data_IF_064578224418
#
_entry.id   IF_064578224418
#
_cell.length_a   1.000
_cell.length_b   1.000
_cell.length_c   1.000
_cell.angle_alpha   90.00
_cell.angle_beta   90.00
_cell.angle_gamma   90.00
#
_symmetry.space_group_name_H-M   'P 1'
#
loop_
_entity.id
_entity.type
_entity.pdbx_description
1 polymer ?
#
# COMPACT_ATOMS: atom_id res chain seq x y z
N UNK A 1 -7.45 -1.57 -0.48
CA UNK A 1 -7.17 -3.02 -1.31
C UNK A 1 -7.17 -2.65 -3.52
N UNK A 2 -5.67 -2.59 -3.58
CA UNK A 2 -5.73 -2.32 -5.17
C UNK A 2 -6.01 -3.62 -6.11
N UNK A 3 -6.73 -4.05 -6.75
CA UNK A 3 -6.85 -4.99 -7.48
C UNK A 3 -6.33 -4.37 -9.28
N UNK A 4 -5.36 -5.54 -9.89
CA UNK A 4 -5.20 -5.42 -11.19
C UNK A 4 -6.28 -6.59 -11.87
N UNK A 5 -7.01 -6.46 -12.52
CA UNK A 5 -7.98 -7.12 -13.11
C UNK A 5 -7.11 -7.07 -14.48
N UNK A 6 -6.45 -8.01 -15.06
CA UNK A 6 -5.95 -9.05 -16.66
C UNK A 6 -6.69 -9.53 -17.32
N UNK A 7 -7.04 -8.59 -18.41
CA UNK A 7 -8.44 -8.83 -19.35
C UNK A 7 -7.78 -9.09 -20.40
N UNK A 8 -8.50 -9.97 -21.52
CA UNK A 8 -8.14 -9.31 -22.89
C UNK A 8 -9.84 -9.20 -23.65
N UNK A 9 -9.65 -8.95 -25.07
CA UNK A 9 -10.05 -8.55 -25.83
C UNK A 9 -11.43 -9.94 -25.64
N UNK A 10 -12.60 -9.65 -26.26
CA UNK A 10 -13.90 -11.04 -26.21
C UNK A 10 -13.88 -11.87 -25.29
N UNK A 11 -13.12 -11.87 -23.99
CA UNK A 11 -13.53 -12.97 -23.55
C UNK A 11 -14.73 -12.80 -21.62
N UNK A 12 -15.72 -13.41 -22.14
CA UNK A 12 -16.72 -13.36 -21.12
C UNK A 12 -16.58 -14.11 -19.92
N UNK A 13 -15.29 -14.43 -19.24
CA UNK A 13 -14.67 -14.81 -18.17
C UNK A 13 -14.12 -13.56 -17.17
N UNK A 14 -13.71 -12.64 -18.39
CA UNK A 14 -13.44 -11.14 -18.03
C UNK A 14 -14.70 -10.73 -16.90
N UNK A 15 -15.77 -10.56 -17.64
CA UNK A 15 -16.76 -10.32 -17.30
C UNK A 15 -17.80 -10.54 -16.13
N UNK A 16 -17.38 -11.95 -15.83
CA UNK A 16 -18.18 -12.76 -14.55
C UNK A 16 -17.03 -12.65 -13.44
N UNK A 17 -15.83 -12.08 -13.68
CA UNK A 17 -14.74 -11.66 -12.54
C UNK A 17 -15.01 -10.14 -12.26
N UNK A 18 -15.19 -9.00 -13.48
CA UNK A 18 -15.79 -7.54 -12.65
C UNK A 18 -17.51 -7.68 -11.94
N UNK A 19 -18.15 -8.90 -12.21
CA UNK A 19 -19.50 -9.05 -11.76
C UNK A 19 -18.83 -9.75 -10.21
N UNK A 20 -17.90 -10.79 -9.76
CA UNK A 20 -17.37 -11.48 -8.80
C UNK A 20 -16.78 -10.62 -8.14
N UNK A 21 -16.24 -8.87 -8.71
CA UNK A 21 -15.63 -8.49 -7.31
C UNK A 21 -16.58 -7.15 -6.93
N UNK A 22 -17.57 -6.87 -8.15
CA UNK A 22 -18.02 -6.08 -7.27
C UNK A 22 -19.19 -7.19 -6.62
N UNK A 23 -19.77 -7.68 -6.72
CA UNK A 23 -20.63 -8.67 -5.96
C UNK A 23 -20.18 -9.14 -4.41
N UNK A 24 -18.58 -9.00 -4.50
CA UNK A 24 -18.14 -9.33 -3.07
C UNK A 24 -18.49 -8.39 -1.98
N UNK A 25 -18.83 -7.28 -2.34
CA UNK A 25 -19.11 -6.10 -1.12
C UNK A 25 -17.92 -5.62 -0.44
N UNK A 26 -16.73 -5.95 -1.61
CA UNK A 26 -15.52 -5.54 -0.73
C UNK A 26 -14.68 -4.10 -1.62
N UNK A 27 -14.91 -3.47 -0.57
CA UNK A 27 -14.31 -1.87 -1.10
C UNK A 27 -12.99 -1.88 -2.07
N UNK A 28 -13.03 -2.09 -3.24
CA UNK A 28 -11.54 -2.37 -4.18
C UNK A 28 -11.60 -0.86 -5.43
N UNK A 29 -10.61 -0.57 -5.53
CA UNK A 29 -9.95 0.69 -6.54
C UNK A 29 -9.12 -0.73 -7.79
N UNK A 30 -10.13 -1.00 -8.51
CA UNK A 30 -9.90 -1.84 -9.13
C UNK A 30 -9.32 -1.35 -10.94
N UNK A 31 -8.08 -1.61 -11.32
CA UNK A 31 -7.22 -0.90 -12.85
C UNK A 31 -7.67 -2.46 -13.16
N UNK A 32 -8.06 -1.87 -14.54
CA UNK A 32 -8.27 -3.08 -15.62
C UNK A 32 -6.71 -2.88 -16.41
N UNK A 33 -6.30 -3.99 -17.08
CA UNK A 33 -5.21 -4.28 -18.16
C UNK A 33 -5.82 -5.05 -19.12
N UNK A 34 -5.53 -4.68 -19.94
CA UNK A 34 -5.78 -5.22 -21.41
C UNK A 34 -4.72 -5.80 -21.76
N UNK A 35 -4.67 -7.31 -21.75
CA UNK A 35 -3.27 -8.20 -21.86
C UNK A 35 -3.09 -8.21 -23.35
N UNK A 36 -3.68 -8.15 -24.68
CA UNK A 36 -3.78 -7.69 -25.72
C UNK A 36 -2.87 -6.89 -26.22
N UNK A 37 -2.91 -5.18 -25.49
CA UNK A 37 -1.75 -4.17 -25.91
C UNK A 37 -0.34 -4.96 -25.41
N UNK A 38 -0.32 -5.84 -24.56
CA UNK A 38 1.72 -6.03 -24.24
C UNK A 38 1.97 -7.83 -24.07
N UNK A 39 3.07 -7.62 -25.12
CA UNK A 39 3.53 -9.00 -25.11
C UNK A 39 3.99 -9.59 -24.65
N UNK A 40 4.56 -8.70 -23.57
CA UNK A 40 5.18 -9.34 -22.33
C UNK A 40 4.02 -10.18 -21.34
N UNK A 41 2.54 -9.68 -20.78
CA UNK A 41 1.66 -10.01 -20.45
C UNK A 41 0.92 -10.90 -21.64
N UNK A 42 0.66 -11.23 -22.59
CA UNK A 42 0.69 -12.32 -23.54
C UNK A 42 1.22 -13.34 -23.25
N UNK A 43 2.65 -13.34 -23.42
CA UNK A 43 3.18 -14.34 -23.15
C UNK A 43 3.21 -15.14 -21.42
N UNK A 44 2.42 -14.25 -20.79
CA UNK A 44 2.24 -14.70 -19.17
C UNK A 44 1.29 -15.32 -18.97
N UNK A 45 -0.05 -14.62 -19.92
CA UNK A 45 -1.23 -14.52 -19.10
C UNK A 45 -2.34 -15.33 -19.76
N UNK A 46 -1.86 -15.77 -21.28
CA UNK A 46 -3.24 -15.92 -22.46
C UNK A 46 -3.81 -16.99 -22.13
N UNK A 47 -3.56 -17.57 -21.59
CA UNK A 47 -4.49 -19.22 -21.22
C UNK A 47 -4.98 -19.26 -19.85
N UNK A 48 -4.67 -17.76 -19.01
CA UNK A 48 -4.93 -17.56 -17.50
C UNK A 48 -6.07 -16.39 -17.19
N UNK A 49 -6.41 -15.77 -18.05
CA UNK A 49 -7.38 -14.75 -18.26
C UNK A 49 -8.74 -14.97 -18.24
N UNK A 50 -9.22 -14.60 -16.95
CA UNK A 50 -8.87 -13.41 -16.28
C UNK A 50 -8.06 -13.38 -15.13
N UNK A 51 -6.86 -13.16 -14.58
CA UNK A 51 -6.12 -12.68 -13.44
C UNK A 51 -6.17 -11.35 -13.18
N UNK A 52 -6.75 -12.09 -11.42
CA UNK A 52 -6.32 -11.17 -10.52
C UNK A 52 -5.44 -10.78 -10.00
N UNK A 53 -4.95 -9.81 -9.69
CA UNK A 53 -3.46 -9.52 -8.74
C UNK A 53 -4.50 -8.78 -7.72
N UNK A 54 -3.86 -9.09 -6.12
CA UNK A 54 -4.40 -8.19 -5.31
C UNK A 54 -3.61 -8.06 -4.61
N UNK A 55 -3.17 -6.36 -4.02
CA UNK A 55 -1.73 -5.77 -3.79
C UNK A 55 -0.91 -6.53 -3.99
N UNK A 56 -0.44 -6.46 -5.39
CA UNK A 56 1.19 -6.81 -5.76
C UNK A 56 0.66 -8.18 -6.42
N UNK A 57 -0.05 -9.25 -5.43
CA UNK A 57 0.14 -11.07 -5.38
C UNK A 57 -1.40 -11.44 -6.41
N UNK A 58 -0.78 -12.08 -6.98
CA UNK A 58 -2.00 -13.18 -7.92
C UNK A 58 -2.46 -14.09 -7.30
N UNK A 59 -3.81 -13.57 -7.39
CA UNK A 59 -4.86 -14.11 -6.13
C UNK A 59 -6.25 -14.92 -7.44
N UNK A 60 -6.35 -14.82 -8.10
CA UNK A 60 -7.17 -15.61 -8.81
C UNK A 60 -6.48 -15.49 -10.26
N UNK A 61 -7.13 -17.04 -11.18
CA UNK A 61 -7.84 -17.26 -12.13
C UNK A 61 -8.74 -17.32 -12.67
N UNK A 62 -8.68 -17.37 -13.90
CA UNK A 62 -10.23 -18.16 -14.59
C UNK A 62 -11.73 -17.20 -14.00
N UNK A 63 -12.05 -18.47 -13.75
CA UNK A 63 -13.67 -18.00 -12.73
C UNK A 63 -13.18 -17.75 -11.25
N UNK A 64 -13.68 -17.14 -11.01
CA UNK A 64 -13.74 -16.12 -9.34
C UNK A 64 -15.45 -15.99 -8.85
N UNK A 65 -15.28 -16.87 -7.81
CA UNK A 65 -16.65 -16.86 -6.93
C UNK A 65 -16.29 -15.65 -5.44
N UNK A 66 -17.51 -14.61 -5.99
CA UNK A 66 -17.80 -13.31 -5.15
C UNK A 66 -17.37 -13.42 -3.57
N UNK A 67 -17.78 -14.89 -2.98
CA UNK A 67 -17.44 -15.04 -1.42
C UNK A 67 -15.89 -15.66 -1.36
N UNK A 68 -15.44 -16.22 -2.39
CA UNK A 68 -13.75 -16.31 -2.06
C UNK A 68 -13.19 -14.86 -2.43
N UNK A 69 -13.36 -14.31 -3.34
CA UNK A 69 -13.08 -13.48 -3.19
C UNK A 69 -13.09 -12.25 -1.71
N UNK A 70 -13.90 -12.23 -1.54
CA UNK A 70 -14.60 -11.55 -0.26
C UNK A 70 -13.69 -12.25 0.44
N UNK A 71 -13.54 -13.75 1.55
CA UNK A 71 -12.77 -14.38 1.77
C UNK A 71 -11.45 -13.81 1.72
N UNK A 72 -11.02 -14.61 0.65
CA UNK A 72 -9.17 -13.81 0.11
C UNK A 72 -9.10 -12.60 1.08
N UNK A 73 -9.78 -11.22 0.20
CA UNK A 73 -9.53 -9.78 1.02
C UNK A 73 -9.36 -9.93 2.08
N UNK A 74 -10.63 -10.66 3.15
CA UNK A 74 -10.73 -10.55 4.28
C UNK A 74 -9.30 -11.42 5.23
N UNK A 75 -8.83 -12.35 4.70
CA UNK A 75 -8.15 -13.08 4.72
C UNK A 75 -6.26 -12.42 4.98
N UNK A 76 -6.52 -11.63 3.47
CA UNK A 76 -4.72 -10.86 2.97
C UNK A 76 -5.05 -9.76 4.06
N UNK A 77 -6.43 -9.34 4.46
CA UNK A 77 -5.82 -8.45 5.40
C UNK A 77 -5.52 -8.48 6.97
N UNK A 78 -5.72 -9.85 7.05
CA UNK A 78 -5.56 -10.10 8.17
C UNK A 78 -4.05 -10.73 8.47
N UNK A 79 -3.53 -11.37 6.97
CA UNK A 79 -2.14 -11.91 6.83
C UNK A 79 -1.62 -11.52 6.36
N UNK A 80 -1.65 -10.13 6.08
CA UNK A 80 -0.88 -8.89 6.02
C UNK A 80 -0.46 -8.09 7.22
N UNK A 81 1.28 -8.60 7.38
CA UNK A 81 1.67 -7.94 8.61
C UNK A 81 1.42 -6.28 8.71
N UNK A 82 0.94 -6.65 10.10
CA UNK A 82 0.15 -5.40 10.62
C UNK A 82 1.44 -4.66 10.99
N UNK A 83 1.87 -4.13 10.23
CA UNK A 83 3.09 -2.87 9.80
C UNK A 83 3.36 -1.79 11.34
N UNK A 84 1.97 -1.52 11.69
CA UNK A 84 2.03 -0.78 13.04
C UNK A 84 1.90 -1.85 14.07
N UNK A 85 2.24 -2.71 14.29
CA UNK A 85 2.30 -3.51 15.64
C UNK A 85 3.80 -4.11 15.88
N UNK A 86 4.32 -3.83 14.32
CA UNK A 86 5.88 -3.86 14.46
C UNK A 86 6.96 -2.89 15.19
N UNK A 87 7.74 -3.69 15.78
CA UNK A 87 9.08 -2.64 16.56
C UNK A 87 10.29 -1.90 15.00
N UNK A 88 10.20 -0.55 15.26
CA UNK A 88 10.93 -0.46 14.35
C UNK A 88 12.56 -1.17 14.68
N UNK A 89 12.63 -1.70 13.61
CA UNK A 89 14.58 -2.42 14.27
C UNK A 89 15.56 -1.30 13.55
N UNK A 90 16.39 -0.81 15.14
CA UNK A 90 17.52 0.11 14.34
C UNK A 90 18.83 -0.06 13.49
N UNK A 91 18.27 0.88 12.47
CA UNK A 91 19.08 0.23 11.35
C UNK A 91 20.97 0.20 11.82
N UNK A 92 21.39 -0.88 11.52
CA UNK A 92 22.69 -1.13 11.45
C UNK A 92 23.51 -1.06 10.01
N UNK A 93 24.52 -0.60 9.76
CA UNK A 93 25.04 0.00 8.96
C UNK A 93 25.18 -1.51 7.78
N UNK A 94 25.08 -0.96 6.64
CA UNK A 94 25.38 -2.62 5.86
C UNK A 94 24.25 -3.04 5.14
N UNK A 95 22.69 -3.09 5.15
CA UNK A 95 21.45 -3.76 4.85
C UNK A 95 21.08 -2.43 3.66
N UNK A 96 20.97 -3.32 2.40
CA UNK A 96 20.70 -2.28 1.30
C UNK A 96 19.54 -1.41 1.25
N UNK A 97 19.53 -0.74 0.78
CA UNK A 97 17.58 -0.19 0.63
C UNK A 97 16.94 -0.91 0.18
N UNK A 98 15.13 -0.85 0.29
CA UNK A 98 14.58 -1.64 -0.41
C UNK A 98 14.47 -0.97 -1.82
N UNK A 99 14.32 -1.50 -2.77
CA UNK A 99 13.98 -0.88 -4.41
C UNK A 99 13.07 -1.93 -4.91
N UNK A 100 12.45 -1.38 -6.06
CA UNK A 100 11.68 -2.29 -7.42
C UNK A 100 10.08 -2.93 -6.07
N UNK A 101 10.04 -4.23 -6.49
CA UNK A 101 9.13 -4.97 -6.10
C UNK A 101 8.71 -5.26 -4.69
N UNK A 102 9.78 -5.51 -3.44
CA UNK A 102 9.34 -5.48 -2.73
C UNK A 102 8.70 -3.96 -1.69
N UNK A 103 9.59 -2.97 -2.36
CA UNK A 103 8.96 -1.33 -1.92
C UNK A 103 7.51 -1.28 -2.74
N UNK A 104 7.17 -1.49 -3.88
CA UNK A 104 5.83 -1.74 -4.09
C UNK A 104 4.83 -2.45 -3.42
N UNK A 105 4.90 -3.94 -2.89
CA UNK A 105 4.30 -4.28 -2.15
C UNK A 105 4.59 -3.97 -1.01
N UNK A 106 4.96 -2.92 0.09
CA UNK A 106 5.24 -2.42 1.24
C UNK A 106 4.25 -1.02 1.24
N UNK A 107 4.63 -0.19 0.24
CA UNK A 107 4.10 0.70 -0.17
C UNK A 107 2.34 0.79 -0.87
N UNK A 108 2.06 -0.43 -1.32
CA UNK A 108 0.86 -1.06 -1.70
C UNK A 108 0.14 -1.19 0.10
N UNK A 109 0.82 -2.24 0.93
CA UNK A 109 0.12 -2.77 2.29
C UNK A 109 0.27 -1.72 3.38
N UNK A 110 1.20 -0.65 2.70
CA UNK A 110 1.22 0.56 3.48
C UNK A 110 -0.72 1.37 3.18
N UNK A 111 -0.71 1.36 2.70
CA UNK A 111 -1.95 1.70 1.81
C UNK A 111 -2.25 3.66 2.57
N UNK A 112 -3.37 3.98 2.55
CA UNK A 112 -2.99 5.52 2.81
C UNK A 112 -3.26 6.54 2.46
N UNK A 113 -2.77 6.32 1.13
CA UNK A 113 -1.84 7.54 0.59
C UNK A 113 -0.82 7.27 0.57
N UNK A 114 0.05 6.81 0.94
CA UNK A 114 1.29 7.45 1.38
C UNK A 114 2.11 7.10 -0.36
N UNK A 115 2.88 8.24 -0.39
CA UNK A 115 3.82 8.11 -2.04
C UNK A 115 5.25 7.48 -1.89
N UNK A 116 5.64 7.06 -2.17
CA UNK A 116 6.85 7.03 -2.58
C UNK A 116 7.82 7.42 -3.80
N UNK A 117 8.56 8.43 -3.62
CA UNK A 117 9.11 9.60 -4.02
C UNK A 117 10.46 8.73 -4.43
N UNK A 118 10.80 8.99 -5.83
CA UNK A 118 11.94 8.62 -6.39
C UNK A 118 12.68 6.92 -5.87
N UNK A 119 11.98 6.04 -5.47
CA UNK A 119 12.20 4.95 -4.48
C UNK A 119 13.29 5.47 -3.15
N UNK A 120 12.98 6.45 -3.07
CA UNK A 120 13.84 6.88 -1.88
C UNK A 120 13.53 6.97 -0.50
N UNK A 121 12.20 7.92 -0.16
CA UNK A 121 11.52 8.59 0.47
C UNK A 121 10.15 7.83 0.67
N UNK A 122 9.71 8.24 1.75
CA UNK A 122 7.94 7.82 2.01
C UNK A 122 7.36 9.96 1.79
N UNK A 123 6.43 9.59 1.51
CA UNK A 123 5.98 10.72 1.78
C UNK A 123 4.28 11.12 1.91
N UNK A 124 3.93 11.63 2.78
CA UNK A 124 2.07 12.12 3.22
C UNK A 124 1.89 13.54 3.53
N UNK A 125 1.08 14.34 2.85
CA UNK A 125 -0.19 14.86 3.65
C UNK A 125 -1.46 14.81 4.29
N UNK A 126 -1.36 15.43 5.41
CA UNK A 126 -2.69 15.31 6.47
C UNK A 126 -3.11 16.53 6.64
N UNK A 127 -4.31 16.71 6.34
CA UNK A 127 -5.54 17.83 6.35
C UNK A 127 -6.49 18.31 7.58
N UNK A 128 -6.07 19.34 7.96
CA UNK A 128 -7.12 19.20 9.37
C UNK A 128 -7.81 20.77 9.29
N UNK A 129 -9.19 20.54 9.97
CA UNK A 129 -9.62 22.56 9.45
C UNK A 129 -8.90 23.84 10.20
N UNK A 130 -8.01 23.11 11.50
CA UNK A 130 -7.28 24.45 12.02
C UNK A 130 -5.69 24.06 12.35
N UNK A 131 -4.83 25.11 13.03
CA UNK A 131 -3.38 24.62 13.24
C UNK A 131 -3.65 23.92 14.35
N UNK A 132 -4.54 24.18 15.84
CA UNK A 132 -4.19 23.69 16.53
C UNK A 132 -4.63 22.35 16.35
N UNK A 133 -5.27 21.79 15.36
CA UNK A 133 -5.56 20.19 15.63
C UNK A 133 -4.52 19.40 14.28
N UNK A 134 -3.83 20.05 13.61
CA UNK A 134 -2.43 19.86 12.57
C UNK A 134 -1.61 19.73 13.61
N UNK A 135 -1.47 20.81 14.78
CA UNK A 135 -0.33 20.61 15.61
C UNK A 135 -0.24 19.13 16.72
N UNK A 136 -1.46 19.19 17.18
CA UNK A 136 -2.34 18.19 18.47
C UNK A 136 -1.55 17.01 17.04
N UNK A 137 -1.93 16.53 16.29
CA UNK A 137 -1.71 15.69 15.22
C UNK A 137 0.06 15.32 15.25
N UNK A 138 0.57 16.32 15.24
CA UNK A 138 2.04 16.64 14.69
C UNK A 138 2.58 16.33 16.55
N UNK A 139 2.21 16.54 17.28
CA UNK A 139 2.86 15.87 18.59
C UNK A 139 2.52 14.11 19.00
N UNK A 140 1.64 13.74 18.27
CA UNK A 140 1.27 12.28 18.31
C UNK A 140 2.31 11.55 17.80
N UNK A 141 2.86 12.20 16.65
CA UNK A 141 3.33 11.55 15.48
C UNK A 141 4.98 11.64 16.09
N UNK A 142 5.49 12.80 16.94
CA UNK A 142 6.36 13.37 17.50
C UNK A 142 6.97 11.59 18.91
N UNK A 143 5.64 11.84 19.32
CA UNK A 143 5.59 10.34 20.34
C UNK A 143 5.86 9.23 19.97
N UNK A 144 5.13 8.88 18.74
CA UNK A 144 5.57 7.50 17.90
C UNK A 144 6.82 7.35 18.07
N UNK A 145 7.12 8.47 17.00
CA UNK A 145 8.90 8.30 16.61
C UNK A 145 10.24 8.38 17.80
N UNK A 146 9.44 8.82 18.69
CA UNK A 146 10.46 8.96 20.38
C UNK A 146 10.41 7.26 20.81
N UNK A 147 9.06 6.60 20.66
CA UNK A 147 8.74 5.37 21.05
C UNK A 147 9.55 4.23 20.38
N UNK A 148 9.20 4.78 18.98
CA UNK A 148 9.68 3.40 18.00
C UNK A 148 11.40 3.86 17.60
N UNK A 149 12.19 4.94 17.94
CA UNK A 149 13.58 5.30 17.77
C UNK A 149 13.74 5.60 16.39
N UNK A 150 12.98 5.77 15.75
CA UNK A 150 13.07 6.06 13.96
C UNK A 150 12.06 7.63 14.24
N UNK A 151 12.81 8.83 13.27
CA UNK A 151 12.50 10.08 13.43
C UNK A 151 12.15 10.35 12.04
N UNK A 152 10.86 10.84 11.43
CA UNK A 152 10.27 11.40 10.39
C UNK A 152 10.77 12.77 10.10
N UNK A 153 11.42 13.43 8.96
CA UNK A 153 10.72 14.97 8.95
C UNK A 153 9.43 15.07 8.91
N UNK A 154 9.16 16.58 9.69
CA UNK A 154 7.77 16.90 10.14
C UNK A 154 7.95 18.50 9.75
N UNK A 155 7.02 18.61 8.33
CA UNK A 155 6.73 20.20 8.45
C UNK A 155 4.79 20.10 8.71
N UNK A 156 4.53 21.23 10.03
CA UNK A 156 4.04 22.03 10.22
C UNK A 156 3.00 22.72 9.35
N UNK A 157 1.88 22.91 9.27
CA UNK A 157 1.35 24.39 8.81
C UNK A 157 0.30 24.59 9.10
N UNK A 158 -0.86 25.67 8.31
CA UNK A 158 -1.62 25.81 9.05
C UNK A 158 -2.60 24.62 8.19
N UNK A 159 -3.71 24.15 8.98
CA UNK A 159 -4.73 22.86 8.29
C UNK A 159 -3.96 21.63 7.64
N UNK A 160 -2.62 21.46 8.16
CA UNK A 160 -1.69 20.42 7.44
C UNK A 160 -0.45 20.02 8.08
N UNK A 161 -0.14 18.55 7.84
CA UNK A 161 1.13 18.10 8.29
C UNK A 161 1.40 17.21 7.43
N UNK A 162 3.01 18.04 7.01
CA UNK A 162 3.41 16.83 5.67
C UNK A 162 4.79 15.78 6.38
N UNK A 163 4.61 15.01 6.24
CA UNK A 163 5.47 13.80 6.76
C UNK A 163 6.48 13.22 5.60
N UNK A 164 7.13 13.25 6.29
CA UNK A 164 8.43 12.81 4.86
C UNK A 164 9.58 11.33 5.94
N UNK A 165 9.54 10.60 5.27
CA UNK A 165 10.17 9.38 6.33
C UNK A 165 11.14 8.69 5.12
N UNK A 166 12.68 8.32 6.11
CA UNK A 166 13.78 7.53 5.25
C UNK A 166 14.45 7.14 6.09
N UNK A 167 15.59 6.37 5.97
CA UNK A 167 16.37 5.92 6.81
C UNK A 167 17.94 6.58 6.78
N UNK A 168 18.61 7.63 7.14
CA UNK A 168 19.56 8.25 6.60
C UNK A 168 20.71 7.72 6.51
N UNK A 169 20.90 6.36 7.39
CA UNK A 169 22.22 5.43 7.54
C UNK A 169 22.25 4.36 6.05
N UNK A 170 21.36 4.60 5.54
CA UNK A 170 21.63 3.76 4.11
C UNK A 170 21.07 4.72 2.70
N UNK A 171 20.77 5.64 2.92
CA UNK A 171 20.76 6.86 2.29
C UNK A 171 19.20 6.24 1.22
N UNK A 172 18.54 5.45 1.76
CA UNK A 172 16.93 5.30 1.08
C UNK A 172 15.87 4.81 2.44
N UNK A 173 14.81 3.98 1.62
CA UNK A 173 13.64 3.09 2.25
C UNK A 173 14.20 1.91 3.07
N UNK A 174 13.45 1.59 4.37
CA UNK A 174 13.97 0.33 4.87
C UNK A 174 12.56 -0.23 5.51
N UNK A 175 12.13 -1.11 5.92
CA UNK A 175 10.95 -1.58 6.15
C UNK A 175 10.54 -1.15 7.29
N UNK A 176 11.26 -0.52 8.03
CA UNK A 176 11.40 0.34 9.45
C UNK A 176 10.68 1.72 9.04
N UNK A 177 10.62 2.05 7.83
CA UNK A 177 10.33 3.54 7.40
C UNK A 177 8.66 3.41 6.89
N UNK A 178 8.52 2.29 6.66
CA UNK A 178 6.93 1.27 6.05
C UNK A 178 6.48 1.42 7.44
N UNK A 179 6.55 0.49 8.72
CA UNK A 179 6.34 0.26 10.36
C UNK A 179 6.06 1.80 10.70
N UNK A 180 7.42 2.90 10.83
CA UNK A 180 6.39 3.98 11.29
C UNK A 180 5.41 4.69 10.70
N UNK A 181 5.24 4.63 9.52
CA UNK A 181 4.85 5.11 8.56
C UNK A 181 3.02 5.01 9.03
N UNK A 182 3.12 3.29 9.13
CA UNK A 182 1.79 2.53 9.30
C UNK A 182 1.46 3.24 11.03
N UNK A 183 1.96 3.19 11.70
CA UNK A 183 2.18 4.08 13.25
C UNK A 183 1.52 4.77 12.88
N UNK A 184 2.01 5.81 12.48
CA UNK A 184 1.35 7.03 11.93
C UNK A 184 -0.03 7.41 12.10
N UNK A 185 -0.31 6.44 10.26
CA UNK A 185 -1.52 6.50 9.86
C UNK A 185 -2.46 5.91 10.95
N UNK A 186 -2.44 5.00 11.46
CA UNK A 186 -3.13 4.83 12.92
C UNK A 186 -3.26 5.30 13.96
N UNK A 187 -2.90 6.35 14.36
CA UNK A 187 -2.76 7.75 14.88
C UNK A 187 -3.44 9.16 14.16
N UNK A 188 -4.40 8.81 13.49
CA UNK A 188 -4.29 10.14 12.33
C UNK A 188 -5.88 10.20 12.40
N UNK A 189 -6.56 10.84 12.04
CA UNK A 189 -7.87 11.28 12.69
C UNK A 189 -8.74 10.45 11.09
N UNK A 190 -9.49 9.94 11.62
CA UNK A 190 -10.46 9.66 10.33
C UNK A 190 -11.18 10.39 9.30
N UNK A 191 -10.81 10.57 7.95
CA UNK A 191 -11.22 11.33 6.92
C UNK A 191 -12.58 10.85 6.95
#
# INVERSE_FOLDING_TARGET
>A
MHVILYTRSSCHLCDEAKAAIRMSGVRAHVTEIDIDRDPELQRRYTNDVPVIVIDGREAFRHRVDPQAFARYAAQRRSDMPDLAAEKCVPCRGGVPALQGEELRSLQHDLGGGWNVVDEHHLEKEFTFPDFASALEFTNRVGAIAEEEGHHPDIHLAWGKVRITIWTHKVDGLTRSDFVLAAKIERSAPSS
#
